data_IF_999924763133
#
_entry.id   IF_999924763133
#
_cell.length_a   1.000
_cell.length_b   1.000
_cell.length_c   1.000
_cell.angle_alpha   90.00
_cell.angle_beta   90.00
_cell.angle_gamma   90.00
#
_symmetry.space_group_name_H-M   'P 1'
#
loop_
_entity.id
_entity.type
_entity.pdbx_description
1 polymer ?
#
# COMPACT_ATOMS: atom_id res chain seq x y z
N UNK A 1 81.90 -54.46 -71.65
CA UNK A 1 81.31 -54.67 -70.20
C UNK A 1 81.82 -54.15 -69.54
N UNK A 2 83.22 -54.19 -69.32
CA UNK A 2 84.26 -53.35 -67.89
C UNK A 2 83.96 -52.13 -67.79
N UNK A 3 83.50 -51.39 -68.81
CA UNK A 3 82.84 -50.12 -68.44
C UNK A 3 81.72 -49.58 -67.87
N UNK A 4 80.75 -50.50 -68.11
CA UNK A 4 79.01 -50.63 -67.53
C UNK A 4 79.40 -51.26 -66.26
N UNK A 5 80.10 -52.08 -65.76
CA UNK A 5 80.36 -52.01 -64.54
C UNK A 5 80.97 -51.28 -63.64
N UNK A 6 81.98 -50.21 -63.93
CA UNK A 6 82.55 -49.30 -63.18
C UNK A 6 81.66 -48.07 -63.07
N UNK A 7 80.77 -47.74 -64.15
CA UNK A 7 78.74 -47.31 -64.27
C UNK A 7 78.05 -48.05 -63.19
N UNK A 8 77.61 -48.75 -63.24
CA UNK A 8 77.12 -49.54 -61.89
C UNK A 8 77.83 -49.34 -60.90
N UNK A 9 79.16 -49.20 -60.46
CA UNK A 9 79.36 -49.43 -59.34
C UNK A 9 79.75 -48.25 -58.54
N UNK A 10 79.69 -47.17 -59.45
CA UNK A 10 79.86 -45.72 -59.49
C UNK A 10 78.29 -45.33 -58.69
N UNK A 11 77.18 -45.87 -59.63
CA UNK A 11 75.72 -45.31 -59.28
C UNK A 11 75.80 -45.92 -58.13
N UNK A 12 75.89 -47.32 -57.87
CA UNK A 12 74.83 -47.96 -56.41
C UNK A 12 75.72 -46.92 -55.63
N UNK A 13 76.91 -46.23 -55.65
CA UNK A 13 77.83 -45.65 -54.20
C UNK A 13 77.00 -44.23 -54.19
N UNK A 14 76.57 -43.59 -55.15
CA UNK A 14 76.36 -42.33 -55.75
C UNK A 14 74.69 -42.08 -55.27
N UNK A 15 74.06 -43.17 -55.77
CA UNK A 15 72.30 -43.17 -55.13
C UNK A 15 72.32 -43.38 -53.99
N UNK A 16 72.57 -44.16 -53.08
CA UNK A 16 72.13 -44.41 -51.36
C UNK A 16 73.40 -42.96 -51.12
N UNK A 17 74.01 -42.00 -51.52
CA UNK A 17 74.61 -40.95 -50.81
C UNK A 17 73.76 -39.83 -51.20
N UNK A 18 73.44 -39.98 -52.57
CA UNK A 18 72.37 -38.80 -53.05
C UNK A 18 71.12 -38.51 -52.10
N UNK A 19 70.70 -40.14 -51.73
CA UNK A 19 68.96 -40.26 -51.07
C UNK A 19 69.51 -39.97 -49.78
N UNK A 20 70.08 -40.17 -48.89
CA UNK A 20 70.97 -39.93 -47.67
C UNK A 20 70.92 -38.54 -47.39
N UNK A 21 71.43 -37.45 -48.40
CA UNK A 21 71.47 -36.18 -48.16
C UNK A 21 69.79 -35.39 -48.69
N UNK A 22 69.22 -36.01 -49.54
CA UNK A 22 68.12 -35.32 -49.82
C UNK A 22 67.15 -35.93 -48.82
N UNK A 23 67.14 -36.78 -48.31
CA UNK A 23 66.12 -37.16 -46.72
C UNK A 23 66.67 -36.62 -45.60
N UNK A 24 68.32 -36.30 -45.59
CA UNK A 24 68.39 -35.25 -44.73
C UNK A 24 68.01 -33.73 -44.72
N UNK A 25 68.15 -32.78 -45.93
CA UNK A 25 67.67 -31.55 -46.33
C UNK A 25 65.99 -31.40 -45.92
N UNK A 26 65.44 -32.94 -46.07
CA UNK A 26 63.56 -32.84 -45.95
C UNK A 26 63.70 -33.14 -44.82
N UNK A 27 64.89 -33.57 -43.98
CA UNK A 27 64.28 -33.46 -42.18
C UNK A 27 64.72 -32.39 -41.53
N UNK A 28 65.77 -31.18 -41.84
CA UNK A 28 66.13 -30.20 -41.78
C UNK A 28 64.95 -29.18 -42.20
N UNK A 29 64.35 -29.32 -43.43
CA UNK A 29 63.14 -28.58 -43.47
C UNK A 29 61.81 -28.68 -42.51
N UNK A 30 61.67 -30.13 -42.08
CA UNK A 30 60.89 -30.41 -41.35
C UNK A 30 61.00 -29.86 -40.11
N UNK A 31 62.29 -29.84 -39.58
CA UNK A 31 62.96 -29.76 -38.02
C UNK A 31 62.42 -27.96 -38.16
N UNK A 32 62.85 -26.78 -39.60
CA UNK A 32 62.71 -25.79 -39.25
C UNK A 32 61.46 -25.42 -39.08
N UNK A 33 60.38 -25.87 -40.34
CA UNK A 33 59.00 -25.68 -39.96
C UNK A 33 58.36 -25.80 -38.60
N UNK A 34 58.67 -27.13 -37.85
CA UNK A 34 58.30 -27.19 -36.56
C UNK A 34 58.57 -26.07 -35.38
N UNK A 35 60.09 -25.75 -35.72
CA UNK A 35 60.71 -24.73 -34.59
C UNK A 35 60.38 -23.53 -35.00
N UNK A 36 60.05 -22.98 -35.73
CA UNK A 36 59.16 -21.59 -36.15
C UNK A 36 58.12 -21.55 -36.03
N UNK A 37 57.56 -22.67 -35.97
CA UNK A 37 55.59 -22.62 -35.53
C UNK A 37 55.43 -23.03 -34.09
N UNK A 38 56.84 -23.37 -33.41
CA UNK A 38 56.89 -23.28 -31.94
C UNK A 38 57.25 -22.25 -31.20
N UNK A 39 57.97 -21.37 -32.11
CA UNK A 39 58.60 -19.80 -31.55
C UNK A 39 57.33 -18.81 -31.57
N UNK A 40 56.80 -18.72 -33.13
CA UNK A 40 55.62 -18.19 -33.28
C UNK A 40 54.06 -18.46 -32.59
N UNK A 41 54.03 -19.62 -31.97
CA UNK A 41 53.04 -19.92 -30.80
C UNK A 41 53.09 -19.83 -30.06
N UNK A 42 54.66 -19.83 -29.46
CA UNK A 42 54.75 -19.45 -28.35
C UNK A 42 55.07 -17.58 -28.17
N UNK A 43 55.59 -16.96 -29.30
CA UNK A 43 55.11 -15.39 -28.96
C UNK A 43 53.66 -15.13 -29.31
N UNK A 44 52.69 -15.87 -29.95
CA UNK A 44 51.33 -15.53 -29.75
C UNK A 44 50.56 -15.84 -28.34
N UNK A 45 51.17 -17.04 -27.77
CA UNK A 45 50.78 -17.06 -26.41
C UNK A 45 51.83 -16.08 -25.47
N UNK A 46 53.00 -15.29 -25.67
CA UNK A 46 52.85 -14.22 -24.96
C UNK A 46 52.59 -13.30 -25.09
N UNK A 47 51.86 -12.87 -26.39
CA UNK A 47 50.94 -11.24 -26.48
C UNK A 47 49.44 -11.39 -25.72
N UNK A 48 48.60 -13.02 -25.88
CA UNK A 48 47.97 -13.10 -25.49
C UNK A 48 47.88 -13.49 -24.16
N UNK A 49 48.60 -14.20 -23.94
CA UNK A 49 48.35 -14.88 -21.88
C UNK A 49 49.39 -13.94 -21.36
N UNK A 50 50.26 -13.55 -21.57
CA UNK A 50 51.74 -13.09 -20.82
C UNK A 50 51.95 -11.50 -21.08
N UNK A 51 50.87 -10.77 -21.64
CA UNK A 51 51.50 -9.43 -22.41
C UNK A 51 51.77 -8.65 -20.84
N UNK A 52 53.06 -8.19 -21.00
CA UNK A 52 53.77 -7.64 -20.51
C UNK A 52 53.84 -7.12 -18.87
N UNK A 53 52.69 -7.69 -18.16
CA UNK A 53 52.05 -7.38 -17.32
C UNK A 53 51.30 -7.75 -15.99
N UNK A 54 52.40 -8.98 -15.65
CA UNK A 54 52.11 -9.96 -14.41
C UNK A 54 51.46 -9.00 -13.23
N UNK A 55 51.55 -8.10 -12.67
CA UNK A 55 51.63 -6.81 -12.38
C UNK A 55 49.93 -6.50 -12.41
N UNK A 56 49.34 -6.17 -13.52
CA UNK A 56 47.80 -6.19 -13.96
C UNK A 56 47.23 -7.69 -13.44
N UNK A 57 47.71 -8.81 -14.23
CA UNK A 57 47.00 -9.92 -13.41
C UNK A 57 47.19 -10.01 -11.95
N UNK A 58 48.13 -9.60 -11.44
CA UNK A 58 48.01 -9.67 -9.79
C UNK A 58 47.30 -8.88 -9.07
N UNK A 59 46.96 -7.56 -9.43
CA UNK A 59 45.97 -6.10 -9.44
C UNK A 59 44.52 -6.99 -9.98
N UNK A 60 44.29 -7.59 -10.80
CA UNK A 60 43.05 -8.01 -11.24
C UNK A 60 43.30 -9.07 -10.00
N UNK A 61 43.43 -10.24 -9.99
CA UNK A 61 43.54 -10.99 -8.73
C UNK A 61 43.07 -10.56 -7.10
N UNK A 62 43.93 -9.71 -7.23
CA UNK A 62 44.00 -8.77 -5.64
C UNK A 62 42.02 -8.09 -6.21
N UNK A 63 41.97 -7.44 -7.25
CA UNK A 63 40.44 -6.77 -7.21
C UNK A 63 39.54 -7.83 -7.17
N UNK A 64 39.46 -8.82 -7.67
CA UNK A 64 38.81 -10.24 -7.59
C UNK A 64 38.71 -10.27 -6.12
N UNK A 65 39.83 -10.95 -5.43
CA UNK A 65 39.57 -11.09 -4.05
C UNK A 65 38.73 -10.18 -3.46
N UNK A 66 39.44 -8.81 -3.68
CA UNK A 66 38.27 -8.02 -2.95
C UNK A 66 37.00 -7.78 -3.10
N UNK A 67 36.57 -8.12 -4.31
CA UNK A 67 35.09 -8.28 -4.84
C UNK A 67 34.37 -10.04 -4.33
N UNK A 68 35.06 -10.59 -4.25
CA UNK A 68 34.35 -12.08 -3.63
C UNK A 68 34.45 -11.94 -2.17
N UNK A 69 35.55 -11.43 -1.50
CA UNK A 69 35.59 -11.00 -0.27
C UNK A 69 34.53 -10.20 0.47
N UNK A 70 33.92 -9.07 -0.46
CA UNK A 70 32.57 -8.55 0.18
C UNK A 70 31.40 -8.89 -0.45
N UNK A 71 31.39 -10.17 -1.07
CA UNK A 71 30.55 -10.72 -1.40
C UNK A 71 30.29 -11.70 -0.29
N UNK A 72 31.27 -12.44 -0.13
CA UNK A 72 31.29 -13.34 1.21
C UNK A 72 30.84 -13.00 2.33
N UNK A 73 31.74 -11.71 2.66
CA UNK A 73 30.82 -10.90 4.00
C UNK A 73 29.44 -11.04 3.90
N UNK A 74 28.94 -10.34 3.21
CA UNK A 74 27.51 -10.68 2.89
C UNK A 74 26.94 -9.10 3.93
N UNK A 75 27.39 -8.28 3.98
CA UNK A 75 27.01 -7.39 5.44
C UNK A 75 26.11 -6.31 5.14
N UNK A 76 25.31 -6.21 6.36
CA UNK A 76 24.00 -5.44 5.50
C UNK A 76 24.44 -3.87 5.62
N UNK A 77 24.02 -3.27 4.92
CA UNK A 77 24.46 -1.78 4.68
C UNK A 77 23.36 -0.95 4.31
N UNK A 78 23.99 0.70 5.12
CA UNK A 78 21.92 1.25 4.71
C UNK A 78 21.79 1.86 3.53
N UNK A 79 20.41 2.44 3.66
CA UNK A 79 19.87 2.83 2.37
C UNK A 79 20.45 4.14 1.85
N UNK A 80 21.42 4.63 3.20
CA UNK A 80 22.31 5.98 2.70
C UNK A 80 23.61 5.70 2.21
N UNK A 81 23.99 4.69 2.27
CA UNK A 81 25.91 3.77 1.86
C UNK A 81 25.73 3.62 0.28
N UNK A 82 27.02 4.20 -0.06
CA UNK A 82 27.09 3.32 -1.67
C UNK A 82 27.31 1.99 -1.14
N UNK A 83 26.67 1.24 -1.96
CA UNK A 83 27.13 -0.57 -2.07
C UNK A 83 28.30 -0.96 -1.79
N UNK A 84 29.33 -1.08 -1.29
CA UNK A 84 30.64 -1.67 -1.28
C UNK A 84 30.58 -2.86 -2.53
N UNK A 85 29.59 -3.41 -2.41
CA UNK A 85 30.06 -4.60 -3.63
C UNK A 85 29.72 -3.79 -5.03
N UNK A 86 28.82 -2.94 -4.96
CA UNK A 86 28.67 -2.25 -7.06
C UNK A 86 30.37 -1.45 -6.53
N UNK A 87 31.00 -0.71 -5.38
CA UNK A 87 32.22 -0.04 -5.85
C UNK A 87 33.21 -0.87 -5.89
N UNK A 88 33.71 -2.53 -5.71
CA UNK A 88 34.44 -3.20 -6.04
C UNK A 88 34.04 -3.99 -6.92
N UNK A 89 32.85 -4.22 -7.69
CA UNK A 89 32.43 -4.43 -9.18
C UNK A 89 33.56 -3.39 -10.22
N UNK A 90 32.95 -2.01 -9.56
CA UNK A 90 33.61 -1.21 -11.02
C UNK A 90 35.22 -0.89 -10.87
N UNK A 91 35.28 -1.43 -9.64
CA UNK A 91 36.94 -1.04 -9.69
C UNK A 91 37.16 -2.42 -10.62
N UNK A 92 36.93 -3.53 -9.90
CA UNK A 92 37.39 -4.85 -10.87
C UNK A 92 37.30 -5.20 -12.33
N UNK A 93 36.07 -4.01 -12.58
CA UNK A 93 35.56 -4.01 -13.88
C UNK A 93 36.24 -2.96 -14.17
N UNK A 94 37.23 -2.52 -13.73
CA UNK A 94 37.96 -1.03 -14.48
C UNK A 94 39.16 -1.63 -14.67
N UNK A 95 39.89 -2.61 -14.00
CA UNK A 95 41.00 -3.31 -14.42
C UNK A 95 40.98 -4.77 -15.23
N UNK A 96 40.08 -5.00 -15.35
CA UNK A 96 39.35 -6.03 -16.37
C UNK A 96 39.19 -5.56 -17.81
N UNK A 97 38.34 -4.07 -18.01
CA UNK A 97 38.27 -3.48 -19.14
C UNK A 97 39.52 -2.66 -19.37
N UNK A 98 40.50 -2.09 -18.71
CA UNK A 98 41.94 -2.10 -19.21
C UNK A 98 42.97 -3.33 -19.63
N UNK A 99 42.53 -4.62 -19.63
CA UNK A 99 43.19 -5.76 -20.27
C UNK A 99 42.33 -5.80 -21.33
N UNK A 100 41.04 -6.47 -21.47
CA UNK A 100 40.19 -7.20 -22.40
C UNK A 100 39.83 -5.91 -23.48
N UNK A 101 40.00 -4.57 -23.08
CA UNK A 101 39.49 -3.73 -24.20
C UNK A 101 40.95 -2.42 -24.59
N UNK A 102 41.46 -3.31 -24.07
CA UNK A 102 42.83 -2.68 -25.75
C UNK A 102 42.42 -3.66 -26.47
N UNK A 103 42.53 -2.20 -27.67
CA UNK A 103 42.62 -2.70 -29.06
C UNK A 103 43.84 -3.78 -29.45
N UNK A 104 44.92 -3.54 -29.52
CA UNK A 104 45.62 -4.38 -29.86
C UNK A 104 45.58 -5.65 -29.40
N UNK A 105 45.43 -5.75 -28.25
CA UNK A 105 44.97 -7.00 -27.72
C UNK A 105 43.57 -8.06 -28.37
N UNK A 106 43.11 -6.65 -29.13
CA UNK A 106 41.78 -7.20 -29.38
C UNK A 106 41.86 -7.32 -31.47
N UNK A 107 42.44 -6.64 -31.80
CA UNK A 107 42.69 -6.65 -33.38
C UNK A 107 43.75 -7.87 -33.32
N UNK A 108 44.70 -8.46 -32.44
CA UNK A 108 45.48 -9.85 -32.78
C UNK A 108 44.68 -10.62 -32.00
N UNK A 109 43.71 -10.94 -31.27
CA UNK A 109 42.55 -12.27 -30.76
C UNK A 109 42.01 -12.16 -31.81
N UNK A 110 41.49 -11.52 -32.62
CA UNK A 110 40.35 -11.58 -33.87
C UNK A 110 41.41 -11.86 -34.62
N UNK A 111 42.21 -11.87 -35.30
CA UNK A 111 43.52 -12.22 -36.68
C UNK A 111 43.69 -13.29 -36.10
N UNK A 112 44.55 -14.23 -34.80
CA UNK A 112 45.01 -15.34 -34.25
C UNK A 112 43.32 -16.78 -34.11
N UNK A 113 42.07 -15.70 -33.55
CA UNK A 113 41.16 -17.06 -33.36
C UNK A 113 40.55 -16.66 -35.24
N UNK A 114 40.73 -17.24 -36.04
CA UNK A 114 40.84 -17.40 -37.60
C UNK A 114 40.55 -19.26 -37.31
N UNK A 115 39.40 -19.77 -38.24
CA UNK A 115 40.00 -20.72 -39.29
C UNK A 115 40.89 -20.91 -39.98
N UNK A 116 41.81 -21.64 -40.20
CA UNK A 116 42.89 -21.48 -40.80
C UNK A 116 42.68 -23.05 -42.05
N UNK A 117 42.44 -22.88 -43.56
CA UNK A 117 42.08 -23.58 -43.95
C UNK A 117 43.51 -24.19 -45.13
N UNK A 118 43.26 -25.13 -46.27
CA UNK A 118 44.37 -25.75 -46.78
C UNK A 118 45.53 -24.58 -46.90
N UNK A 119 45.06 -23.91 -47.90
CA UNK A 119 46.45 -22.92 -48.43
C UNK A 119 46.72 -21.27 -47.67
N UNK A 120 46.15 -21.94 -46.31
CA UNK A 120 46.13 -20.48 -45.52
C UNK A 120 47.95 -20.02 -44.98
N UNK A 121 48.22 -20.89 -44.89
CA UNK A 121 49.77 -20.68 -44.71
C UNK A 121 50.50 -21.13 -45.49
N UNK A 122 51.66 -20.46 -46.08
CA UNK A 122 52.26 -21.06 -47.22
C UNK A 122 53.75 -21.08 -46.64
N UNK A 123 54.68 -22.09 -46.54
CA UNK A 123 56.24 -21.71 -45.74
C UNK A 123 57.20 -21.30 -46.98
N UNK A 124 57.91 -19.98 -46.63
CA UNK A 124 59.18 -19.44 -47.26
C UNK A 124 60.22 -20.17 -46.86
N UNK A 125 60.77 -21.16 -47.59
CA UNK A 125 62.18 -21.71 -47.33
C UNK A 125 63.11 -20.13 -47.54
N UNK A 126 62.77 -18.90 -48.18
CA UNK A 126 64.05 -18.06 -47.69
C UNK A 126 64.05 -17.46 -46.87
N UNK A 127 63.12 -16.99 -46.32
CA UNK A 127 62.82 -16.63 -45.04
C UNK A 127 62.82 -17.19 -43.87
N UNK A 128 62.65 -18.63 -43.78
CA UNK A 128 62.29 -19.73 -42.90
C UNK A 128 61.32 -19.40 -42.00
N UNK A 129 60.03 -18.95 -42.90
CA UNK A 129 59.19 -18.69 -41.74
C UNK A 129 58.03 -19.08 -42.46
N UNK A 130 56.75 -19.39 -41.76
CA UNK A 130 55.17 -19.38 -42.25
C UNK A 130 54.16 -17.70 -42.89
N UNK A 131 53.95 -17.51 -43.96
CA UNK A 131 53.16 -16.42 -44.50
C UNK A 131 51.73 -16.51 -44.61
N UNK A 132 50.94 -15.54 -44.09
CA UNK A 132 49.61 -15.57 -44.82
C UNK A 132 49.71 -15.54 -45.82
N UNK A 133 48.38 -16.45 -46.36
CA UNK A 133 48.19 -16.07 -47.69
C UNK A 133 47.16 -15.28 -48.31
N UNK A 134 47.64 -14.26 -48.87
CA UNK A 134 46.57 -13.14 -49.35
C UNK A 134 45.18 -13.44 -50.36
N UNK A 135 45.38 -14.49 -50.44
CA UNK A 135 44.32 -15.07 -51.45
C UNK A 135 43.17 -15.70 -50.75
N UNK A 136 43.93 -16.21 -49.55
CA UNK A 136 42.46 -16.78 -48.98
C UNK A 136 42.08 -16.09 -47.97
N UNK A 137 40.62 -16.06 -47.92
CA UNK A 137 39.58 -14.75 -47.02
C UNK A 137 39.08 -15.67 -45.76
N UNK A 138 39.86 -15.62 -44.71
CA UNK A 138 40.11 -16.50 -43.50
C UNK A 138 38.57 -15.61 -42.43
N UNK A 139 38.10 -16.64 -41.65
CA UNK A 139 37.14 -16.13 -40.83
C UNK A 139 37.20 -16.61 -39.22
N UNK A 140 36.68 -16.45 -38.35
CA UNK A 140 36.85 -16.77 -36.88
C UNK A 140 35.64 -18.04 -36.76
N UNK A 141 35.82 -19.34 -36.08
CA UNK A 141 35.25 -19.54 -35.74
C UNK A 141 34.01 -19.79 -34.75
N UNK A 142 32.55 -20.85 -35.38
CA UNK A 142 31.56 -20.95 -34.94
C UNK A 142 31.64 -21.34 -33.21
N UNK A 143 32.41 -21.75 -32.78
CA UNK A 143 32.42 -22.36 -31.61
C UNK A 143 33.84 -22.89 -31.48
N UNK A 144 34.25 -23.89 -29.78
CA UNK A 144 34.57 -24.58 -29.26
C UNK A 144 34.60 -26.61 -30.13
N UNK A 145 33.96 -26.49 -30.72
CA UNK A 145 34.06 -27.87 -31.61
C UNK A 145 34.67 -27.95 -32.98
N UNK A 146 35.56 -28.96 -32.87
CA UNK A 146 36.41 -28.78 -34.05
C UNK A 146 35.62 -28.83 -35.23
N UNK A 147 36.58 -27.81 -35.95
CA UNK A 147 36.07 -27.40 -37.75
C UNK A 147 36.55 -28.24 -38.61
N UNK A 148 37.25 -29.52 -38.24
CA UNK A 148 37.94 -30.19 -39.90
C UNK A 148 37.51 -31.52 -38.77
N UNK A 149 36.40 -32.03 -38.56
CA UNK A 149 35.91 -33.48 -37.93
C UNK A 149 35.70 -34.32 -39.03
N UNK A 150 35.20 -33.41 -40.28
CA UNK A 150 34.76 -33.89 -41.55
C UNK A 150 35.83 -34.05 -42.10
N UNK A 151 36.35 -35.14 -42.37
CA UNK A 151 37.85 -35.56 -43.03
C UNK A 151 37.40 -35.87 -44.51
N UNK A 152 36.45 -35.79 -44.62
CA UNK A 152 35.72 -35.90 -46.56
C UNK A 152 35.97 -34.36 -47.07
N UNK A 153 35.82 -33.41 -46.15
CA UNK A 153 35.88 -31.84 -46.68
C UNK A 153 37.30 -31.47 -46.19
N UNK A 154 37.91 -31.91 -45.51
CA UNK A 154 38.98 -31.42 -44.47
C UNK A 154 40.16 -32.53 -44.28
N UNK A 155 40.86 -33.07 -45.24
CA UNK A 155 41.64 -34.29 -45.33
C UNK A 155 42.61 -33.59 -44.48
N UNK A 156 43.55 -34.68 -44.21
CA UNK A 156 44.92 -34.31 -43.44
C UNK A 156 45.98 -34.47 -44.54
N UNK A 157 46.00 -34.86 -45.85
CA UNK A 157 46.75 -35.14 -47.08
C UNK A 157 45.76 -34.65 -48.72
N UNK A 158 46.45 -33.82 -49.45
CA UNK A 158 46.07 -33.94 -50.78
C UNK A 158 45.00 -35.21 -50.92
N UNK A 159 43.97 -35.73 -51.18
CA UNK A 159 42.75 -36.46 -52.20
C UNK A 159 42.40 -36.06 -53.19
N UNK A 160 42.69 -36.51 -54.71
CA UNK A 160 42.09 -36.76 -55.69
C UNK A 160 40.66 -37.83 -55.26
N UNK A 161 39.64 -36.85 -55.93
CA UNK A 161 38.39 -37.84 -55.94
C UNK A 161 37.94 -38.91 -57.02
N UNK A 162 37.35 -39.98 -57.25
CA UNK A 162 37.20 -40.54 -58.63
C UNK A 162 36.99 -39.65 -59.78
N UNK A 163 36.13 -38.93 -59.48
CA UNK A 163 35.80 -37.74 -60.78
C UNK A 163 37.14 -36.66 -61.14
N UNK A 164 38.66 -37.04 -60.60
CA UNK A 164 39.67 -36.04 -60.70
C UNK A 164 39.72 -35.03 -60.42
N UNK A 165 38.50 -34.64 -59.38
CA UNK A 165 38.65 -33.90 -58.21
C UNK A 165 39.63 -33.07 -57.28
N UNK A 166 40.61 -32.25 -57.14
CA UNK A 166 41.33 -32.27 -55.82
C UNK A 166 41.13 -31.98 -54.90
N UNK A 167 40.73 -32.42 -53.67
CA UNK A 167 40.64 -31.73 -52.48
C UNK A 167 41.89 -31.86 -51.57
N UNK A 168 42.74 -30.46 -50.92
CA UNK A 168 43.72 -30.18 -50.67
C UNK A 168 43.60 -30.71 -49.38
N UNK A 169 44.83 -31.12 -48.97
CA UNK A 169 44.89 -31.33 -46.81
C UNK A 169 45.12 -29.99 -46.29
N UNK A 170 44.46 -30.06 -45.37
CA UNK A 170 44.70 -29.02 -44.03
C UNK A 170 46.20 -29.47 -43.41
N UNK A 171 47.33 -28.82 -43.26
CA UNK A 171 48.21 -29.16 -42.83
C UNK A 171 47.99 -28.89 -41.75
N UNK A 172 49.14 -29.95 -40.39
CA UNK A 172 49.02 -30.00 -38.93
C UNK A 172 49.14 -28.66 -37.98
N UNK A 173 49.79 -27.58 -39.21
CA UNK A 173 49.89 -26.67 -38.40
C UNK A 173 48.93 -25.79 -38.46
N UNK A 174 47.98 -25.71 -39.45
CA UNK A 174 47.00 -24.84 -39.53
C UNK A 174 45.94 -25.23 -38.46
N UNK A 175 45.69 -26.56 -38.17
CA UNK A 175 44.92 -27.15 -37.87
C UNK A 175 44.98 -26.97 -36.37
N UNK A 176 46.22 -26.91 -35.99
CA UNK A 176 46.77 -26.82 -34.55
C UNK A 176 46.64 -25.10 -34.19
N UNK A 177 46.89 -24.13 -34.90
CA UNK A 177 46.97 -22.75 -35.10
C UNK A 177 45.17 -22.33 -34.93
N UNK A 178 44.46 -22.73 -35.56
CA UNK A 178 42.67 -22.97 -35.99
C UNK A 178 42.19 -23.45 -34.13
N UNK A 179 42.86 -24.18 -33.46
CA UNK A 179 42.43 -24.78 -32.10
C UNK A 179 42.98 -24.16 -30.90
N UNK A 180 44.32 -23.31 -31.45
CA UNK A 180 44.74 -22.18 -30.36
C UNK A 180 43.98 -21.16 -29.91
N UNK A 181 43.43 -21.09 -31.36
CA UNK A 181 42.66 -19.31 -31.72
C UNK A 181 41.11 -19.66 -31.17
N UNK A 182 40.92 -20.93 -31.31
CA UNK A 182 39.34 -21.26 -30.61
C UNK A 182 39.52 -21.46 -28.84
N UNK A 183 40.92 -21.72 -28.41
CA UNK A 183 40.81 -21.33 -26.82
C UNK A 183 41.64 -20.37 -26.66
N UNK A 184 42.18 -19.05 -27.35
CA UNK A 184 42.12 -18.01 -26.59
C UNK A 184 40.65 -16.84 -26.81
N UNK A 185 40.13 -17.25 -28.03
CA UNK A 185 38.62 -16.79 -28.03
C UNK A 185 37.55 -17.12 -27.08
N UNK A 186 37.95 -18.24 -26.47
CA UNK A 186 36.56 -19.26 -25.29
C UNK A 186 37.23 -18.38 -24.03
N UNK A 187 38.59 -18.09 -23.89
CA UNK A 187 38.86 -17.72 -22.87
C UNK A 187 38.52 -16.35 -22.89
N UNK A 188 38.49 -15.44 -23.69
CA UNK A 188 38.11 -14.11 -23.40
C UNK A 188 36.50 -14.06 -23.55
N UNK A 189 35.97 -14.84 -23.96
CA UNK A 189 34.07 -14.83 -24.26
C UNK A 189 33.76 -15.47 -22.69
N UNK A 190 34.90 -16.57 -21.83
CA UNK A 190 34.06 -16.57 -20.26
C UNK A 190 34.61 -15.26 -19.62
N UNK A 191 35.45 -15.01 -19.87
CA UNK A 191 35.76 -13.49 -18.59
C UNK A 191 34.98 -12.44 -19.12
N UNK A 192 34.26 -12.48 -20.34
CA UNK A 192 33.41 -11.21 -19.93
C UNK A 192 31.72 -12.27 -19.61
N UNK A 193 31.38 -13.28 -20.03
CA UNK A 193 30.79 -13.79 -19.46
C UNK A 193 30.74 -14.08 -17.46
N UNK A 194 31.66 -13.81 -16.85
CA UNK A 194 32.07 -13.79 -15.99
C UNK A 194 31.87 -12.35 -15.01
N UNK A 195 32.16 -11.03 -16.20
CA UNK A 195 32.10 -9.98 -15.96
C UNK A 195 29.79 -9.49 -15.84
N UNK A 196 29.62 -9.97 -16.70
CA UNK A 196 28.44 -9.99 -17.19
C UNK A 196 27.42 -10.95 -15.80
N UNK A 197 27.76 -11.99 -15.31
CA UNK A 197 26.99 -12.48 -13.95
C UNK A 197 27.66 -11.45 -12.93
N UNK A 198 28.80 -11.31 -12.51
CA UNK A 198 29.13 -10.19 -11.26
C UNK A 198 28.29 -9.12 -11.29
N UNK A 199 28.17 -8.68 -13.08
CA UNK A 199 27.03 -7.59 -12.60
C UNK A 199 25.56 -7.36 -12.66
N UNK A 200 25.13 -8.80 -12.24
CA UNK A 200 23.46 -9.59 -12.03
C UNK A 200 23.99 -9.74 -10.61
N UNK A 201 24.97 -10.28 -9.93
CA UNK A 201 24.87 -10.36 -8.52
C UNK A 201 24.83 -9.18 -8.11
N UNK A 202 25.38 -7.86 -8.60
CA UNK A 202 25.19 -6.67 -7.73
C UNK A 202 23.59 -5.87 -8.07
N UNK A 203 23.36 -6.33 -8.85
CA UNK A 203 21.69 -5.80 -9.63
C UNK A 203 20.97 -6.53 -8.34
N UNK A 204 21.17 -7.68 -7.83
CA UNK A 204 20.20 -9.02 -7.31
C UNK A 204 20.46 -8.36 -5.87
N UNK A 205 21.59 -7.90 -4.95
CA UNK A 205 21.87 -7.09 -4.09
C UNK A 205 21.19 -6.15 -3.66
N UNK A 206 21.32 -4.83 -4.68
CA UNK A 206 20.69 -3.64 -4.56
C UNK A 206 19.19 -4.08 -4.30
N UNK A 207 18.60 -5.25 -5.58
CA UNK A 207 16.85 -5.44 -4.89
C UNK A 207 16.49 -5.72 -3.95
N UNK A 208 17.62 -6.82 -3.49
CA UNK A 208 17.01 -6.90 -1.82
C UNK A 208 17.28 -6.01 -0.85
N UNK A 209 17.82 -5.05 -1.02
CA UNK A 209 17.85 -4.10 0.52
C UNK A 209 16.91 -3.34 -0.26
N UNK A 210 16.24 -3.12 -1.40
CA UNK A 210 15.06 -2.24 -1.79
C UNK A 210 13.87 -2.66 -1.28
N UNK A 211 13.63 -4.01 -1.10
CA UNK A 211 12.91 -4.77 -0.09
C UNK A 211 13.01 -4.97 1.00
N UNK A 212 14.49 -4.61 1.71
CA UNK A 212 14.27 -4.84 3.24
C UNK A 212 14.07 -3.13 3.91
N UNK A 213 14.16 -2.61 2.57
CA UNK A 213 13.67 -1.38 3.29
C UNK A 213 12.34 -0.80 3.54
N UNK A 214 11.32 -1.48 2.55
CA UNK A 214 10.38 -1.56 2.21
C UNK A 214 9.55 -2.27 3.44
N UNK A 215 10.13 -3.59 3.67
CA UNK A 215 10.11 -4.27 4.86
C UNK A 215 9.45 -3.77 6.52
N UNK A 216 11.23 -2.71 6.06
CA UNK A 216 11.35 -2.00 7.25
C UNK A 216 9.97 -0.98 7.67
N UNK A 217 9.78 -0.18 6.54
CA UNK A 217 8.49 0.87 6.20
C UNK A 217 7.46 0.16 6.40
N UNK A 218 7.28 -0.95 6.01
CA UNK A 218 5.72 -1.54 6.34
C UNK A 218 5.32 -2.09 8.06
N UNK A 219 6.64 -2.71 8.61
CA UNK A 219 7.05 -3.31 9.99
C UNK A 219 6.61 -1.73 11.15
N UNK A 220 7.44 -0.30 10.93
CA UNK A 220 6.67 0.73 11.38
C UNK A 220 5.13 0.62 11.22
N UNK A 221 4.77 0.96 10.13
CA UNK A 221 3.48 1.27 9.81
C UNK A 221 2.58 0.28 10.17
N UNK A 222 2.78 -0.91 10.51
CA UNK A 222 2.12 -1.99 11.23
C UNK A 222 2.18 -1.52 12.34
N UNK A 223 3.11 -1.56 13.48
CA UNK A 223 3.53 -0.96 14.94
C UNK A 223 2.44 -0.13 15.39
N UNK A 224 2.50 1.32 14.30
CA UNK A 224 2.00 2.58 14.48
C UNK A 224 0.07 2.15 14.50
N UNK A 225 -0.29 1.04 13.92
CA UNK A 225 -1.32 0.65 13.74
C UNK A 225 -1.91 0.03 14.54
N UNK A 226 -1.28 -1.35 14.90
CA UNK A 226 -1.17 -2.16 16.43
C UNK A 226 -1.42 -1.36 17.81
N UNK A 227 -0.41 -0.36 17.78
CA UNK A 227 -0.83 0.68 18.79
C UNK A 227 -2.19 1.64 18.49
N UNK A 228 -2.65 2.33 17.09
CA UNK A 228 -3.71 2.68 17.03
C UNK A 228 -5.25 1.71 17.57
N UNK A 229 -4.96 0.64 17.34
CA UNK A 229 -6.01 -0.65 17.48
C UNK A 229 -6.00 -0.57 19.06
N UNK A 230 -4.80 -0.39 19.53
CA UNK A 230 -5.23 -0.85 21.57
C UNK A 230 -5.54 0.58 22.00
N UNK A 231 -5.17 1.36 21.31
CA UNK A 231 -6.02 2.85 22.11
C UNK A 231 -7.53 2.98 21.80
N UNK A 232 -7.93 2.45 20.19
CA UNK A 232 -9.24 2.33 19.95
C UNK A 232 -9.80 1.26 21.03
N UNK A 233 -9.50 0.02 21.08
CA UNK A 233 -9.88 -0.68 21.89
C UNK A 233 -10.11 0.11 23.36
N UNK A 234 -9.30 0.23 24.06
CA UNK A 234 -9.51 0.85 25.19
C UNK A 234 -10.38 2.09 25.31
N UNK A 235 -10.38 3.01 24.52
CA UNK A 235 -12.15 3.46 24.14
C UNK A 235 -13.18 2.87 24.12
N UNK A 236 -13.23 1.88 23.12
CA UNK A 236 -14.31 1.32 23.26
C UNK A 236 -14.54 0.91 24.51
N UNK A 237 -13.90 -0.20 25.23
CA UNK A 237 -13.84 -0.56 26.77
C UNK A 237 -14.66 0.80 27.77
N UNK A 238 -14.18 1.44 27.70
CA UNK A 238 -14.55 2.77 28.38
C UNK A 238 -15.86 3.59 28.16
N UNK A 239 -16.04 3.52 26.59
CA UNK A 239 -17.38 4.14 26.52
C UNK A 239 -18.64 3.00 26.75
N UNK A 240 -18.12 1.66 26.54
CA UNK A 240 -19.24 0.57 26.71
C UNK A 240 -19.66 0.69 28.51
N UNK A 241 -18.48 0.80 29.09
CA UNK A 241 -18.31 1.03 30.44
C UNK A 241 -19.24 1.40 30.99
N UNK A 242 -18.74 3.00 30.45
CA UNK A 242 -19.98 4.30 30.60
C UNK A 242 -21.57 3.83 30.38
N UNK A 243 -21.61 3.16 29.59
CA UNK A 243 -23.15 3.40 29.00
C UNK A 243 -23.50 1.79 29.45
N UNK A 244 -22.88 1.45 30.36
CA UNK A 244 -23.39 0.25 31.23
C UNK A 244 -24.19 0.77 32.44
N UNK A 245 -22.82 1.85 33.00
CA UNK A 245 -23.26 2.43 34.13
C UNK A 245 -24.24 3.32 33.61
N UNK A 246 -24.73 4.41 32.56
CA UNK A 246 -26.05 5.20 32.30
C UNK A 246 -27.47 4.44 32.56
N UNK A 247 -27.37 2.97 32.11
CA UNK A 247 -28.31 2.22 32.22
C UNK A 247 -28.44 1.39 33.71
N UNK A 248 -27.65 1.48 34.45
CA UNK A 248 -27.94 1.16 35.32
C UNK A 248 -28.96 2.74 36.19
N UNK A 249 -28.11 3.68 36.41
CA UNK A 249 -28.18 5.10 36.93
C UNK A 249 -29.74 6.02 36.44
N UNK A 250 -29.86 5.26 35.15
CA UNK A 250 -31.10 5.92 34.42
C UNK A 250 -32.73 4.46 35.21
N UNK A 251 -32.09 3.12 35.38
CA UNK A 251 -33.02 2.66 36.09
C UNK A 251 -33.00 3.01 37.34
N UNK A 252 -32.27 3.04 38.67
CA UNK A 252 -32.57 3.46 39.61
C UNK A 252 -33.25 5.15 39.34
N UNK A 253 -33.34 5.90 38.20
CA UNK A 253 -33.83 6.88 38.23
C UNK A 253 -35.10 6.77 37.82
N UNK A 254 -35.96 5.48 37.47
CA UNK A 254 -37.07 4.98 36.53
C UNK A 254 -37.73 4.19 38.40
N UNK A 255 -37.09 3.90 38.97
CA UNK A 255 -37.71 2.96 40.38
C UNK A 255 -37.99 4.30 41.02
N UNK A 256 -36.88 5.10 41.13
CA UNK A 256 -37.51 6.37 42.05
C UNK A 256 -38.38 7.26 42.06
N UNK A 257 -38.87 7.39 40.21
CA UNK A 257 -39.90 7.88 40.08
C UNK A 257 -41.37 6.88 40.10
N UNK A 258 -40.92 5.63 39.89
CA UNK A 258 -42.25 5.04 40.16
C UNK A 258 -43.06 4.97 41.60
N UNK A 259 -41.15 4.75 42.53
CA UNK A 259 -41.61 4.51 43.75
C UNK A 259 -42.79 5.71 44.55
N UNK A 260 -42.09 6.82 43.94
CA UNK A 260 -42.92 8.48 44.14
C UNK A 260 -44.28 8.74 43.59
N UNK A 261 -44.56 7.84 42.08
CA UNK A 261 -45.52 7.93 41.63
C UNK A 261 -46.73 7.02 42.55
N UNK A 262 -46.31 6.04 43.27
CA UNK A 262 -47.06 5.28 43.90
C UNK A 262 -47.48 6.02 45.52
N UNK A 263 -46.18 6.88 46.03
CA UNK A 263 -46.63 7.65 46.88
C UNK A 263 -47.64 8.66 47.04
N UNK A 264 -47.73 9.53 45.32
CA UNK A 264 -48.70 10.06 45.20
C UNK A 264 -49.71 9.69 45.16
N UNK A 265 -50.05 8.59 44.13
CA UNK A 265 -51.09 8.05 44.36
C UNK A 265 -52.18 7.53 45.38
N UNK A 266 -50.96 6.87 46.47
CA UNK A 266 -51.58 6.45 47.65
C UNK A 266 -51.80 7.62 48.53
N UNK A 267 -51.45 9.45 48.59
CA UNK A 267 -51.40 10.14 49.17
C UNK A 267 -52.60 10.91 48.68
N UNK A 268 -53.21 10.88 47.25
CA UNK A 268 -54.36 10.81 46.66
C UNK A 268 -55.69 10.46 47.71
N UNK A 269 -55.00 8.98 47.42
CA UNK A 269 -56.48 8.31 48.16
C UNK A 269 -56.61 8.28 49.27
N UNK A 270 -55.33 8.64 50.07
CA UNK A 270 -55.74 9.33 51.36
C UNK A 270 -56.40 10.37 51.77
N UNK A 271 -56.01 11.54 50.65
CA UNK A 271 -57.22 12.92 50.32
C UNK A 271 -58.50 13.23 50.20
N UNK A 272 -58.82 12.24 49.37
CA UNK A 272 -60.03 11.65 48.53
C UNK A 272 -61.15 11.04 49.81
N UNK A 273 -60.34 10.07 50.74
CA UNK A 273 -60.87 9.16 51.48
C UNK A 273 -61.14 10.53 52.90
N UNK A 274 -60.55 11.30 53.19
CA UNK A 274 -60.14 12.48 54.24
C UNK A 274 -61.41 13.66 53.87
N UNK A 275 -61.67 13.51 52.22
CA UNK A 275 -62.90 14.70 52.08
C UNK A 275 -63.85 13.93 51.83
N UNK A 276 -64.37 12.71 51.25
CA UNK A 276 -65.35 12.16 51.73
C UNK A 276 -65.84 11.94 53.28
N UNK A 277 -64.86 11.71 54.25
CA UNK A 277 -65.35 11.83 55.23
C UNK A 277 -65.60 13.00 56.18
N UNK A 278 -65.03 14.75 56.13
CA UNK A 278 -65.03 15.66 56.38
C UNK A 278 -66.56 16.09 55.83
N UNK A 279 -66.95 15.68 54.66
CA UNK A 279 -68.45 15.93 54.22
C UNK A 279 -69.35 15.39 54.87
N UNK A 280 -68.95 13.83 55.59
CA UNK A 280 -70.27 13.67 56.07
C UNK A 280 -70.25 13.93 57.42
N UNK A 281 -69.00 14.32 58.22
CA UNK A 281 -68.73 14.69 59.52
C UNK A 281 -69.37 15.79 59.58
N UNK A 282 -69.13 17.24 58.21
CA UNK A 282 -69.90 18.18 58.14
C UNK A 282 -71.95 18.11 57.80
N UNK A 283 -71.86 17.19 57.27
CA UNK A 283 -73.49 16.97 56.67
C UNK A 283 -74.11 16.75 58.63
N UNK A 284 -73.30 15.59 59.48
CA UNK A 284 -74.22 15.15 60.83
C UNK A 284 -73.79 16.70 61.42
N UNK A 285 -73.02 17.55 61.75
CA UNK A 285 -73.20 18.98 62.21
C UNK A 285 -74.02 19.82 61.90
N UNK A 286 -74.10 19.99 60.45
CA UNK A 286 -75.68 20.36 59.86
C UNK A 286 -76.78 20.10 60.96
N UNK A 287 -76.78 18.91 60.55
CA UNK A 287 -78.11 18.11 60.97
C UNK A 287 -78.43 18.05 62.24
N UNK A 288 -76.83 18.21 63.14
CA UNK A 288 -77.39 18.43 64.61
C UNK A 288 -77.73 19.99 65.18
N UNK A 289 -77.42 20.71 64.24
CA UNK A 289 -77.07 22.24 64.48
C UNK A 289 -78.96 22.51 63.86
N UNK A 290 -79.47 21.67 62.94
CA UNK A 290 -80.65 21.97 62.68
C UNK A 290 -81.89 21.51 63.36
N UNK A 291 -81.48 20.72 64.33
CA UNK A 291 -82.12 19.47 65.10
C UNK A 291 -82.44 20.66 66.50
N UNK A 292 -80.89 21.05 67.03
CA UNK A 292 -81.08 21.94 67.89
C UNK A 292 -81.88 23.86 67.42
N UNK A 293 -81.60 23.95 66.41
CA UNK A 293 -82.22 25.41 66.17
C UNK A 293 -83.98 25.01 66.42
N UNK A 294 -84.46 23.85 66.00
CA UNK A 294 -85.75 23.49 65.73
C UNK A 294 -86.09 22.87 67.39
N UNK A 295 -85.17 22.68 68.24
CA UNK A 295 -85.74 22.75 69.77
C UNK A 295 -86.01 23.87 70.72
N UNK A 296 -84.50 25.15 69.99
CA UNK A 296 -84.71 26.34 70.24
C UNK A 296 -86.25 27.30 69.66
N UNK A 297 -86.45 26.79 68.52
CA UNK A 297 -87.92 27.21 68.20
C UNK A 297 -89.02 26.76 68.53
N UNK A 298 -88.87 25.67 69.18
CA UNK A 298 -90.06 25.16 70.26
C UNK A 298 -89.58 25.91 71.72
N UNK A 299 -88.76 26.08 71.97
CA UNK A 299 -88.30 26.54 73.36
C UNK A 299 -89.01 28.19 73.43
N UNK A 300 -88.32 28.65 72.49
CA UNK A 300 -88.60 30.18 71.69
C UNK A 300 -90.58 30.40 71.63
N UNK A 301 -91.13 29.26 70.93
CA UNK A 301 -92.87 29.41 70.56
C UNK A 301 -93.14 29.05 72.12
N UNK A 302 -92.57 28.27 73.00
CA UNK A 302 -93.15 28.45 74.25
C UNK A 302 -93.32 29.47 75.13
N UNK A 303 -91.70 29.95 75.34
CA UNK A 303 -92.07 31.29 75.93
C UNK A 303 -92.66 32.67 75.52
N UNK A 304 -93.02 32.79 74.10
CA UNK A 304 -93.90 33.22 73.06
C UNK A 304 -95.13 33.27 73.57
N UNK A 305 -95.88 31.96 73.88
CA UNK A 305 -96.93 31.74 74.53
C UNK A 305 -97.42 31.78 75.80
N UNK A 306 -95.95 31.69 76.59
CA UNK A 306 -96.10 32.48 78.55
C UNK A 306 -96.45 34.32 78.09
N UNK A 307 -95.45 34.83 77.36
CA UNK A 307 -94.98 36.13 77.02
C UNK A 307 -96.74 36.54 76.52
N UNK A 308 -97.58 36.03 75.96
CA UNK A 308 -98.75 36.52 75.34
C UNK A 308 -99.86 36.26 76.41
N UNK A 309 -99.69 34.72 77.49
CA UNK A 309 -100.27 35.00 78.70
C UNK A 309 -100.19 35.96 79.34
N UNK A 310 -99.12 36.67 79.60
CA UNK A 310 -98.61 37.54 80.28
C UNK A 310 -99.17 38.74 79.98
N UNK A 311 -99.04 38.81 78.51
CA UNK A 311 -99.15 40.11 77.80
C UNK A 311 -100.98 40.16 78.06
N UNK A 312 -101.23 39.08 78.04
CA UNK A 312 -103.16 38.88 78.00
C UNK A 312 -103.55 39.94 79.56
N UNK A 313 -102.49 39.36 80.75
CA UNK A 313 -103.03 39.98 81.62
C UNK A 313 -102.40 41.74 82.18
N UNK A 314 -101.16 41.99 81.70
CA UNK A 314 -101.31 43.04 81.09
C UNK A 314 -101.76 44.05 80.49
N UNK A 315 -102.81 43.41 79.10
CA UNK A 315 -103.40 43.64 78.83
C UNK A 315 -104.66 44.16 79.50
N UNK A 316 -105.05 42.95 80.36
CA UNK A 316 -106.54 43.83 81.39
C UNK A 316 -106.04 45.16 82.21
N UNK A 317 -104.55 45.05 82.79
CA UNK A 317 -104.10 46.05 83.37
C UNK A 317 -103.75 46.85 83.00
N UNK A 318 -103.22 47.50 81.48
CA UNK A 318 -103.34 48.76 81.08
C UNK A 318 -104.59 49.44 80.21
N UNK A 319 -105.23 48.41 80.33
CA UNK A 319 -107.00 48.24 80.20
C UNK A 319 -107.77 49.47 81.09
N UNK A 320 -107.26 48.65 82.36
CA UNK A 320 -107.83 49.63 83.69
C UNK A 320 -106.78 51.12 83.48
N UNK A 321 -105.65 51.06 83.39
CA UNK A 321 -104.47 52.16 83.59
C UNK A 321 -104.93 53.21 82.03
N UNK A 322 -105.59 52.48 80.93
CA UNK A 322 -105.55 53.41 80.03
C UNK A 322 -106.54 54.62 80.40
N UNK A 323 -107.25 54.49 81.44
CA UNK A 323 -108.37 56.09 81.43
C UNK A 323 -107.27 56.66 82.62
N UNK A 324 -106.20 56.96 82.49
CA UNK A 324 -105.46 58.19 83.05
C UNK A 324 -103.98 58.29 82.29
N UNK A 325 -104.17 58.41 81.07
CA UNK A 325 -103.28 59.10 80.19
C UNK A 325 -101.37 59.36 80.18
N UNK A 326 -101.22 59.38 78.98
CA UNK A 326 -99.97 59.23 78.52
C UNK A 326 -98.86 57.83 78.29
N UNK A 327 -97.34 58.57 77.64
CA UNK A 327 -97.57 58.94 76.50
C UNK A 327 -95.92 58.74 76.16
N UNK A 328 -95.65 58.16 74.69
CA UNK A 328 -94.16 58.21 74.00
C UNK A 328 -93.28 57.14 74.41
N UNK A 329 -92.37 57.34 74.09
CA UNK A 329 -91.67 56.98 72.47
C UNK A 329 -90.67 56.19 71.68
N UNK A 330 -90.14 55.01 71.10
CA UNK A 330 -89.28 55.80 69.84
C UNK A 330 -88.01 54.99 69.79
N UNK A 331 -87.26 55.41 68.44
CA UNK A 331 -85.85 54.70 67.98
C UNK A 331 -85.41 53.10 67.91
N UNK A 332 -84.73 52.55 67.25
CA UNK A 332 -83.90 52.71 65.94
C UNK A 332 -82.40 52.18 65.40
N UNK A 333 -81.64 52.47 64.75
CA UNK A 333 -80.49 51.52 63.71
C UNK A 333 -81.02 49.90 63.13
N UNK A 334 -80.45 49.78 62.23
CA UNK A 334 -79.08 50.31 61.48
C UNK A 334 -78.28 48.95 61.58
N UNK A 335 -76.76 48.60 60.50
CA UNK A 335 -76.18 49.01 59.89
C UNK A 335 -75.52 47.92 58.96
N UNK A 336 -74.75 48.91 57.66
CA UNK A 336 -73.51 48.12 57.08
C UNK A 336 -74.12 46.51 56.26
N UNK A 337 -72.90 46.23 55.63
CA UNK A 337 -72.18 45.86 54.58
C UNK A 337 -71.71 44.61 53.89
N UNK A 338 -70.57 44.67 52.96
CA UNK A 338 -69.76 45.11 51.90
C UNK A 338 -69.28 44.28 50.66
N UNK A 339 -68.30 44.91 49.47
CA UNK A 339 -68.51 43.80 48.23
C UNK A 339 -66.79 44.17 47.38
N UNK A 340 -66.61 42.76 46.68
CA UNK A 340 -65.64 43.23 45.60
C UNK A 340 -65.10 41.86 45.34
N UNK A 341 -63.75 41.35 44.56
CA UNK A 341 -64.26 41.98 42.91
C UNK A 341 -63.53 40.92 41.87
N UNK A 342 -63.13 41.43 40.53
CA UNK A 342 -62.34 40.98 39.24
C UNK A 342 -60.73 40.55 39.50
N UNK A 343 -60.13 39.77 38.56
CA UNK A 343 -59.84 39.16 37.41
C UNK A 343 -58.53 38.04 36.87
N UNK A 344 -57.64 37.91 35.89
CA UNK A 344 -58.09 37.30 34.90
C UNK A 344 -56.71 36.32 34.36
N UNK A 345 -56.50 35.27 33.56
CA UNK A 345 -55.71 34.68 32.77
C UNK A 345 -55.08 35.71 31.81
N UNK A 346 -54.00 34.92 31.17
CA UNK A 346 -53.68 35.32 29.66
C UNK A 346 -52.25 33.72 29.21
N UNK A 347 -52.08 33.38 27.76
CA UNK A 347 -51.51 32.43 27.46
C UNK A 347 -50.97 32.49 26.65
N UNK A 348 -49.88 31.74 25.61
CA UNK A 348 -49.23 31.90 24.57
C UNK A 348 -48.24 32.77 23.72
N UNK A 349 -47.13 32.22 22.58
CA UNK A 349 -47.07 31.65 21.92
C UNK A 349 -45.61 31.30 21.82
N UNK A 350 -45.05 30.54 20.39
CA UNK A 350 -45.18 30.57 19.34
C UNK A 350 -44.11 29.67 18.57
N UNK A 351 -43.95 28.73 17.30
CA UNK A 351 -43.77 27.92 15.98
C UNK A 351 -42.20 27.24 16.24
N UNK A 352 -42.44 26.87 14.82
CA UNK A 352 -41.21 25.43 14.55
C UNK A 352 -40.66 26.34 13.37
N UNK A 353 -39.48 25.61 13.17
CA UNK A 353 -38.89 25.44 11.64
C UNK A 353 -38.29 24.14 11.04
N UNK A 354 -38.99 24.00 10.40
CA UNK A 354 -38.48 23.11 9.37
C UNK A 354 -37.27 23.32 7.56
N UNK A 355 -36.82 22.35 7.75
CA UNK A 355 -35.36 22.93 6.62
C UNK A 355 -35.56 21.73 5.55
N UNK A 356 -35.14 22.65 3.98
CA UNK A 356 -35.91 22.12 3.03
C UNK A 356 -34.67 21.11 2.61
N UNK A 357 -35.11 20.72 1.25
CA UNK A 357 -34.90 19.46 0.69
C UNK A 357 -34.33 20.10 -0.46
N UNK A 358 -32.83 20.47 -0.63
CA UNK A 358 -32.38 21.46 -2.05
C UNK A 358 -30.89 20.80 -1.65
N UNK A 359 -30.28 20.73 -2.85
CA UNK A 359 -28.93 19.65 -2.46
C UNK A 359 -27.63 20.38 -2.04
N UNK A 360 -26.65 20.24 -1.89
CA UNK A 360 -25.32 20.49 -1.33
C UNK A 360 -24.16 20.85 -2.65
N UNK A 361 -24.14 22.02 -2.82
CA UNK A 361 -23.13 22.50 -3.79
C UNK A 361 -21.86 22.46 -3.01
N UNK A 362 -20.50 22.01 -3.80
CA UNK A 362 -18.91 21.89 -3.72
C UNK A 362 -18.35 20.99 -4.83
N UNK A 363 -17.25 20.79 -4.37
CA UNK A 363 -15.95 21.20 -5.38
C UNK A 363 -15.20 20.19 -5.36
N UNK A 364 -14.56 19.48 -6.08
CA UNK A 364 -13.83 17.88 -5.91
C UNK A 364 -12.74 18.11 -5.63
N UNK A 365 -11.92 18.55 -3.91
CA UNK A 365 -10.90 18.78 -3.62
C UNK A 365 -9.83 17.76 -3.89
N UNK A 366 -10.09 16.44 -4.28
CA UNK A 366 -9.27 15.44 -4.74
C UNK A 366 -10.14 14.00 -5.38
N UNK A 367 -9.54 13.27 -6.75
CA UNK A 367 -10.72 11.82 -6.87
C UNK A 367 -8.94 11.52 -7.26
N UNK A 368 -9.59 10.19 -7.33
CA UNK A 368 -8.55 9.19 -7.82
C UNK A 368 -9.24 8.16 -8.25
N UNK A 369 -9.15 8.60 -9.60
CA UNK A 369 -9.62 7.55 -11.13
C UNK A 369 -9.23 5.69 -10.44
N UNK A 370 -8.46 5.20 -10.09
CA UNK A 370 -7.76 3.83 -10.27
C UNK A 370 -8.36 3.46 -9.23
N UNK A 371 -8.54 3.94 -8.04
CA UNK A 371 -8.93 3.55 -6.42
C UNK A 371 -10.40 3.41 -6.37
N UNK A 372 -11.14 4.66 -7.56
CA UNK A 372 -12.49 4.91 -7.40
C UNK A 372 -12.70 5.81 -6.39
N UNK A 373 -12.01 6.63 -5.75
CA UNK A 373 -11.97 7.41 -4.89
C UNK A 373 -11.94 9.30 -4.84
N UNK A 374 -12.96 9.18 -4.32
CA UNK A 374 -13.09 11.06 -4.36
C UNK A 374 -13.95 11.35 -2.88
N UNK A 375 -13.11 13.26 -2.92
CA UNK A 375 -12.87 13.67 -1.56
C UNK A 375 -13.41 15.34 -2.17
N UNK A 376 -14.95 15.46 -1.10
CA UNK A 376 -15.26 16.37 -1.31
C UNK A 376 -15.31 17.17 0.02
N UNK A 377 -14.72 18.63 0.16
CA UNK A 377 -14.99 19.46 1.32
C UNK A 377 -16.20 19.69 1.58
N UNK A 378 -17.19 18.76 1.89
CA UNK A 378 -18.12 18.46 2.77
C UNK A 378 -18.72 17.65 4.01
N UNK A 379 -18.40 17.63 5.40
CA UNK A 379 -18.47 16.97 5.97
C UNK A 379 -20.17 16.23 6.78
N UNK A 380 -20.03 15.85 7.52
CA UNK A 380 -20.88 15.14 8.92
C UNK A 380 -22.20 16.33 8.54
N UNK A 381 -21.81 17.74 8.79
CA UNK A 381 -22.76 18.89 8.88
C UNK A 381 -23.71 19.15 7.74
N UNK A 382 -23.92 18.45 6.51
CA UNK A 382 -24.22 17.79 5.18
C UNK A 382 -25.41 16.88 5.52
N UNK A 383 -25.24 16.30 6.37
CA UNK A 383 -25.93 14.70 6.82
C UNK A 383 -25.15 13.77 6.20
N UNK A 384 -23.83 14.13 5.39
CA UNK A 384 -23.28 12.61 4.99
C UNK A 384 -22.49 12.03 6.23
N UNK A 385 -23.52 11.10 6.23
CA UNK A 385 -23.26 9.54 7.17
C UNK A 385 -22.38 8.50 6.29
N UNK A 386 -21.41 7.31 6.84
CA UNK A 386 -21.24 6.32 6.37
C UNK A 386 -22.00 5.13 6.06
N UNK A 387 -22.17 4.81 4.38
CA UNK A 387 -22.70 4.29 3.68
C UNK A 387 -24.26 4.60 3.55
N UNK A 388 -24.30 5.86 3.27
CA UNK A 388 -25.33 6.99 2.34
C UNK A 388 -24.95 6.70 1.36
N UNK A 389 -25.74 6.96 -0.05
CA UNK A 389 -24.92 7.40 -1.27
C UNK A 389 -25.83 8.83 -1.92
N UNK A 390 -25.08 9.01 -2.39
CA UNK A 390 -25.82 10.81 -3.02
C UNK A 390 -25.10 10.67 -4.39
N UNK A 391 -26.18 11.15 -5.29
CA UNK A 391 -25.44 11.41 -6.70
C UNK A 391 -24.70 12.92 -6.67
N UNK A 392 -23.35 12.58 -7.75
CA UNK A 392 -23.01 13.60 -8.13
C UNK A 392 -23.20 13.98 -9.79
N UNK A 393 -23.98 15.35 -9.09
CA UNK A 393 -24.27 15.89 -10.58
C UNK A 393 -23.48 17.10 -11.09
N UNK A 394 -23.01 17.14 -12.24
CA UNK A 394 -21.99 18.51 -12.95
C UNK A 394 -23.30 18.68 -14.24
N UNK A 395 -22.62 19.89 -14.75
CA UNK A 395 -23.71 20.29 -16.09
C UNK A 395 -25.21 19.75 -16.03
N UNK A 396 -25.78 19.47 -14.78
CA UNK A 396 -26.99 19.28 -15.33
C UNK A 396 -27.19 17.58 -15.69
N UNK A 397 -26.04 16.83 -15.44
CA UNK A 397 -26.22 15.61 -15.97
C UNK A 397 -25.85 14.80 -14.30
N UNK A 398 -26.07 13.49 -13.84
CA UNK A 398 -25.48 12.40 -13.23
C UNK A 398 -23.95 11.69 -13.69
N UNK A 399 -23.34 12.67 -12.91
CA UNK A 399 -21.76 12.10 -13.29
C UNK A 399 -21.63 10.67 -12.55
N UNK A 400 -21.70 10.85 -11.66
CA UNK A 400 -21.66 9.58 -11.07
C UNK A 400 -22.41 9.46 -9.39
N UNK A 401 -22.66 8.06 -9.25
CA UNK A 401 -23.11 7.79 -7.77
C UNK A 401 -21.91 8.00 -6.71
N UNK A 402 -22.16 8.26 -5.23
CA UNK A 402 -21.15 7.38 -4.48
C UNK A 402 -21.68 7.48 -3.35
N UNK A 403 -20.89 6.56 -2.68
CA UNK A 403 -21.27 5.84 -1.29
C UNK A 403 -20.40 6.39 0.03
N UNK A 404 -20.71 7.47 0.88
CA UNK A 404 -19.91 7.45 2.31
C UNK A 404 -18.69 6.14 2.66
N UNK A 405 -17.65 6.69 2.76
CA UNK A 405 -16.34 5.27 3.64
C UNK A 405 -16.17 5.71 4.22
N UNK A 406 -16.13 7.54 4.83
CA UNK A 406 -15.71 7.82 6.11
C UNK A 406 -16.38 9.51 5.95
N UNK A 407 -16.40 10.12 6.80
CA UNK A 407 -17.06 11.70 7.05
C UNK A 407 -16.52 12.68 8.55
N UNK A 408 -15.92 13.41 8.18
CA UNK A 408 -15.57 13.75 9.29
C UNK A 408 -15.99 15.64 9.52
N UNK A 409 -15.63 16.41 10.52
CA UNK A 409 -16.53 17.58 9.93
C UNK A 409 -15.50 18.44 8.90
N UNK A 410 -16.60 19.27 7.83
CA UNK A 410 -15.84 19.74 6.78
C UNK A 410 -15.25 18.95 5.72
N UNK A 411 -15.43 17.74 5.51
CA UNK A 411 -15.28 16.45 4.45
C UNK A 411 -14.90 15.20 4.79
N UNK A 412 -15.80 14.88 3.57
CA UNK A 412 -16.19 13.76 3.22
C UNK A 412 -15.23 12.68 2.34
N UNK A 413 -14.76 10.94 2.55
CA UNK A 413 -14.14 10.60 1.59
C UNK A 413 -15.50 9.28 1.09
N UNK A 414 -15.86 9.43 -0.06
CA UNK A 414 -16.69 8.43 -0.88
C UNK A 414 -16.02 7.91 -1.98
N UNK A 415 -16.56 6.27 -1.86
CA UNK A 415 -16.39 5.51 -3.32
C UNK A 415 -16.94 5.61 -4.56
N UNK A 416 -17.06 5.96 -5.67
CA UNK A 416 -17.43 5.75 -6.90
C UNK A 416 -18.41 4.33 -7.22
N UNK A 417 -19.19 4.19 -7.22
CA UNK A 417 -20.06 3.04 -7.61
C UNK A 417 -20.36 2.76 -9.09
N UNK A 418 -19.29 1.68 -9.59
CA UNK A 418 -18.81 2.04 -11.10
C UNK A 418 -19.83 1.56 -11.89
N UNK A 419 -21.05 1.10 -11.13
CA UNK A 419 -22.63 0.52 -12.02
C UNK A 419 -23.26 2.02 -12.58
N UNK A 420 -22.77 3.50 -12.35
CA UNK A 420 -23.43 4.38 -12.30
C UNK A 420 -22.91 6.13 -12.54
N UNK A 421 -23.24 6.40 -13.92
CA UNK A 421 -22.37 8.00 -14.21
C UNK A 421 -21.36 6.90 -15.37
N UNK A 422 -20.92 8.07 -15.13
CA UNK A 422 -19.14 8.36 -16.08
C UNK A 422 -18.06 8.79 -15.54
N UNK A 423 -17.58 8.12 -14.13
CA UNK A 423 -16.98 8.97 -13.32
C UNK A 423 -15.48 9.70 -14.05
N UNK A 424 -15.17 9.27 -15.74
CA UNK A 424 -14.13 9.94 -16.25
C UNK A 424 -14.68 11.61 -16.61
N UNK A 425 -15.62 11.87 -16.39
CA UNK A 425 -16.03 13.20 -16.34
C UNK A 425 -16.11 14.18 -15.25
N UNK A 426 -15.66 13.52 -14.44
CA UNK A 426 -15.43 14.13 -12.80
C UNK A 426 -13.21 14.39 -12.30
N UNK A 427 -13.24 15.87 -12.72
CA UNK A 427 -11.56 16.57 -12.52
C UNK A 427 -11.50 17.25 -11.13
N UNK A 428 -10.52 17.04 -10.42
CA UNK A 428 -10.04 18.32 -9.43
C UNK A 428 -10.30 19.06 -9.58
N UNK A 429 -11.26 20.32 -8.64
CA UNK A 429 -11.02 21.62 -8.93
C UNK A 429 -12.51 22.11 -9.40
N UNK A 430 -13.33 20.65 -9.92
CA UNK A 430 -14.45 21.30 -10.51
C UNK A 430 -15.63 21.24 -9.46
N UNK A 431 -16.75 22.31 -10.01
CA UNK A 431 -18.09 22.66 -8.88
C UNK A 431 -19.06 21.23 -9.52
N UNK A 432 -19.88 20.51 -7.99
CA UNK A 432 -20.61 19.42 -8.57
C UNK A 432 -21.34 19.87 -7.43
N UNK A 433 -23.05 19.30 -7.49
CA UNK A 433 -24.04 19.52 -6.92
C UNK A 433 -24.36 17.92 -5.94
N UNK A 434 -24.56 17.91 -4.70
CA UNK A 434 -24.56 16.59 -4.16
C UNK A 434 -25.63 16.32 -3.39
N UNK A 435 -26.89 15.82 -4.50
CA UNK A 435 -28.02 14.84 -3.80
C UNK A 435 -28.19 13.73 -3.15
N UNK A 436 -28.63 13.73 -1.91
CA UNK A 436 -28.97 12.44 -1.26
C UNK A 436 -29.74 11.45 -2.46
N UNK A 437 -30.01 10.24 -2.42
CA UNK A 437 -30.62 9.43 -3.41
C UNK A 437 -31.43 8.61 -2.10
N UNK A 438 -32.56 8.90 -2.59
CA UNK A 438 -33.91 8.05 -1.81
C UNK A 438 -33.76 6.02 -2.07
#
# INVERSE_FOLDING_TARGET
MKVFSVFFRLLSLLLPIALATYLWMESEVLTERSESFLDEVVSDAYSILQADKKSLWDELNSKKAAFDEAFESNEPVSSEDENPLALKFADLRSTEDALLRNSEYRDELDQLSMEFGADAFIWDSSAKRWMPNALVKLKPPTGLRDPFRDESKFPLYDRTDGDGYLTKGISRENRLRTVLGMFYRDRHNKLLEANGLRAKVVLRDRELREFQNLFYEEKGFREVLEDQVSDLTVRLNSAQAGLDKEKVDRKSEFEQAEERIEELNNGLAKLEADKIKRKADFEMEVDALWTDHKLVIKQKNGEIRMADAAGYKRGIDTYVAKQLGGASAAMQYADALSPYPDKTDHQESIEKKEIAQEGTSSEIARIDNEAGMLVLPVGKESGATKGHVFGVWKDKREAARIRVQSSRDGYMLAHILPSFGDPEYLRRGESVLIIPVR
#
